data_IF_376389194298
#
_entry.id   IF_376389194298
#
_cell.length_a   1.000
_cell.length_b   1.000
_cell.length_c   1.000
_cell.angle_alpha   90.00
_cell.angle_beta   90.00
_cell.angle_gamma   90.00
#
_symmetry.space_group_name_H-M   'P 1'
#
loop_
_entity.id
_entity.type
_entity.pdbx_description
1 polymer ?
#
# COMPACT_ATOMS: atom_id res chain seq x y z
N UNK A 1 27.52 54.01 -22.36
CA UNK A 1 27.70 52.73 -22.36
C UNK A 1 29.14 52.02 -21.32
N UNK A 2 29.84 52.45 -21.02
CA UNK A 2 30.69 52.20 -19.98
C UNK A 2 30.18 51.83 -18.23
N UNK A 3 28.93 52.64 -18.05
CA UNK A 3 28.47 52.43 -16.66
C UNK A 3 27.28 51.44 -16.42
N UNK A 4 26.76 51.13 -18.14
CA UNK A 4 25.74 50.11 -17.74
C UNK A 4 26.56 48.37 -18.03
N UNK A 5 27.93 48.42 -18.53
CA UNK A 5 28.73 47.11 -18.35
C UNK A 5 28.87 47.31 -17.07
N UNK A 6 29.74 47.93 -16.35
CA UNK A 6 29.83 47.63 -15.21
C UNK A 6 28.38 47.06 -14.19
N UNK A 7 27.53 47.35 -13.92
CA UNK A 7 26.20 47.21 -13.48
C UNK A 7 26.30 45.81 -14.00
N UNK A 8 25.88 45.56 -15.20
CA UNK A 8 25.85 44.25 -15.69
C UNK A 8 26.96 43.03 -15.05
N UNK A 9 27.69 43.34 -14.99
CA UNK A 9 29.28 42.36 -14.88
C UNK A 9 29.17 42.05 -12.75
N UNK A 10 28.35 42.98 -12.16
CA UNK A 10 28.52 43.41 -10.77
C UNK A 10 26.97 42.31 -10.47
N UNK A 11 26.02 42.31 -11.33
CA UNK A 11 24.80 41.53 -10.81
C UNK A 11 25.62 40.17 -11.40
N UNK A 12 26.10 39.80 -12.68
CA UNK A 12 26.44 38.46 -12.71
C UNK A 12 27.38 38.20 -11.88
N UNK A 13 28.48 38.91 -11.13
CA UNK A 13 29.20 38.18 -9.76
C UNK A 13 28.06 38.03 -8.66
N UNK A 14 26.80 38.35 -8.92
CA UNK A 14 25.90 38.17 -7.28
C UNK A 14 25.42 36.80 -8.03
N UNK A 15 25.42 36.46 -9.02
CA UNK A 15 24.71 35.39 -9.58
C UNK A 15 25.90 34.07 -8.94
N UNK A 16 27.06 34.20 -9.21
CA UNK A 16 28.15 33.31 -8.79
C UNK A 16 28.08 32.10 -7.64
N UNK A 17 27.30 32.40 -6.89
CA UNK A 17 27.14 31.89 -5.44
C UNK A 17 27.29 30.35 -5.26
N UNK A 18 27.95 29.57 -5.45
CA UNK A 18 28.02 28.69 -5.40
C UNK A 18 27.57 28.12 -3.73
N UNK A 19 26.51 27.47 -3.60
CA UNK A 19 25.94 26.65 -2.38
C UNK A 19 27.52 25.57 -2.17
N UNK A 20 27.45 25.55 -1.43
CA UNK A 20 28.65 24.27 -0.91
C UNK A 20 27.49 23.52 0.27
N UNK A 21 27.07 22.34 -0.96
CA UNK A 21 26.41 21.86 0.32
C UNK A 21 26.99 20.88 1.59
N UNK A 22 26.32 21.20 2.79
CA UNK A 22 26.98 21.13 3.99
C UNK A 22 27.32 19.51 3.81
N UNK A 23 28.62 19.04 3.67
CA UNK A 23 28.57 17.50 3.59
C UNK A 23 29.01 17.26 5.41
N UNK A 24 28.05 16.84 5.91
CA UNK A 24 28.31 16.28 7.46
C UNK A 24 29.39 15.23 6.55
N UNK A 25 30.66 15.13 7.49
CA UNK A 25 31.25 13.82 7.58
C UNK A 25 31.47 12.81 9.19
N UNK A 26 30.40 12.13 8.33
CA UNK A 26 30.64 10.99 9.21
C UNK A 26 31.14 10.03 9.79
N UNK A 27 31.95 9.95 10.87
CA UNK A 27 32.09 9.00 11.89
C UNK A 27 32.13 7.91 11.42
N UNK A 28 33.38 6.43 11.02
CA UNK A 28 32.96 5.56 10.53
C UNK A 28 32.30 4.69 11.87
N UNK A 29 31.32 5.13 12.45
CA UNK A 29 30.12 4.93 13.43
C UNK A 29 29.86 2.89 13.02
N UNK A 30 30.78 2.14 13.23
CA UNK A 30 29.94 0.63 13.63
C UNK A 30 28.03 1.15 14.04
N UNK A 31 27.77 0.15 13.23
CA UNK A 31 26.23 0.42 13.15
C UNK A 31 25.65 -0.42 14.46
N UNK A 32 25.93 0.16 15.55
CA UNK A 32 25.90 -0.02 17.12
C UNK A 32 23.96 0.28 17.30
N UNK A 33 23.06 1.05 16.96
CA UNK A 33 21.68 1.17 16.83
C UNK A 33 20.93 0.33 16.70
N UNK A 34 19.61 -0.71 16.94
CA UNK A 34 19.05 -1.19 16.38
C UNK A 34 17.82 -0.84 16.06
N UNK A 35 17.38 -1.02 15.29
CA UNK A 35 16.08 -0.88 14.74
C UNK A 35 14.98 -1.95 14.58
N UNK A 36 13.66 -1.82 15.53
CA UNK A 36 12.49 -3.20 15.93
C UNK A 36 11.22 -2.57 15.65
N UNK A 37 10.65 -3.41 14.32
CA UNK A 37 9.19 -3.46 14.14
C UNK A 37 8.95 -4.51 14.44
N UNK A 38 7.19 -4.53 14.39
CA UNK A 38 6.11 -5.19 14.88
C UNK A 38 5.84 -5.18 16.23
N UNK A 39 4.43 -6.01 16.43
CA UNK A 39 4.29 -6.17 17.54
C UNK A 39 4.06 -7.90 17.74
N UNK A 40 3.76 -8.36 19.11
CA UNK A 40 3.52 -9.60 19.42
C UNK A 40 2.45 -10.23 19.15
N UNK A 41 1.75 -10.80 18.16
CA UNK A 41 0.45 -11.17 17.80
C UNK A 41 0.35 -12.14 18.45
N UNK A 42 -1.37 -12.34 19.06
CA UNK A 42 -2.06 -13.50 19.65
C UNK A 42 -3.02 -14.00 19.55
N UNK A 43 -3.13 -15.09 18.78
CA UNK A 43 -3.83 -16.19 18.32
C UNK A 43 -3.59 -16.35 16.64
N UNK A 44 -2.64 -15.25 16.09
CA UNK A 44 -2.13 -15.46 15.32
C UNK A 44 -0.39 -15.65 14.68
N UNK A 45 0.19 -16.10 13.89
CA UNK A 45 1.69 -16.05 13.81
C UNK A 45 2.72 -14.68 13.75
N UNK A 46 3.66 -13.96 14.74
CA UNK A 46 3.95 -13.17 15.15
C UNK A 46 5.22 -12.99 13.68
N UNK A 47 5.21 -11.69 13.30
CA UNK A 47 6.40 -11.23 12.66
C UNK A 47 7.32 -9.88 13.30
N UNK A 48 8.39 -10.24 13.41
CA UNK A 48 9.17 -8.83 14.32
C UNK A 48 10.30 -8.49 13.15
N UNK A 49 10.36 -7.73 12.89
CA UNK A 49 11.79 -7.32 12.02
C UNK A 49 12.44 -6.48 12.45
N UNK A 50 13.88 -6.73 12.37
CA UNK A 50 15.23 -6.08 13.04
C UNK A 50 16.07 -5.34 11.99
N UNK A 51 16.56 -4.35 11.95
CA UNK A 51 17.04 -3.29 11.55
C UNK A 51 18.56 -2.97 11.71
N UNK A 52 18.99 -2.13 11.24
CA UNK A 52 20.15 -0.56 11.58
C UNK A 52 19.72 0.18 11.50
N UNK A 53 20.03 1.26 12.49
CA UNK A 53 19.87 2.89 11.80
C UNK A 53 20.66 2.97 11.14
N UNK A 54 20.97 3.81 9.97
CA UNK A 54 21.86 4.13 8.98
C UNK A 54 21.93 5.64 9.45
N UNK A 55 23.21 5.97 8.85
CA UNK A 55 23.98 7.17 8.77
C UNK A 55 23.04 8.37 7.62
N UNK A 56 23.11 9.44 7.85
CA UNK A 56 22.13 10.30 7.05
C UNK A 56 22.63 10.11 5.81
N UNK A 57 22.15 9.99 4.62
CA UNK A 57 23.08 9.91 3.41
C UNK A 57 23.66 7.96 2.47
N UNK A 58 23.18 7.69 3.94
CA UNK A 58 23.19 5.99 3.13
C UNK A 58 22.18 5.56 2.11
N UNK A 59 22.52 5.20 0.76
CA UNK A 59 21.86 4.72 -0.25
C UNK A 59 21.01 3.73 0.21
N UNK A 60 19.59 3.54 -0.61
CA UNK A 60 18.56 2.66 -0.45
C UNK A 60 19.40 1.64 -0.94
N UNK A 61 19.86 1.18 -1.89
CA UNK A 61 20.66 0.09 -1.90
C UNK A 61 21.92 -0.77 -1.30
N UNK A 62 22.72 0.61 -0.21
CA UNK A 62 23.34 -0.17 0.90
C UNK A 62 22.51 -0.55 2.01
N UNK A 63 21.31 0.14 1.74
CA UNK A 63 20.06 -0.52 3.46
C UNK A 63 20.21 -1.94 3.05
N UNK A 64 19.87 -1.92 1.68
CA UNK A 64 19.20 -3.46 1.34
C UNK A 64 20.51 -4.39 1.32
N UNK A 65 21.48 -4.02 1.52
CA UNK A 65 22.69 -5.36 1.59
C UNK A 65 23.09 -5.73 2.78
N UNK A 66 22.38 -4.98 4.09
CA UNK A 66 23.15 -5.64 5.51
C UNK A 66 21.56 -5.17 6.56
N UNK A 67 21.09 -6.49 6.54
CA UNK A 67 20.17 -7.24 8.12
C UNK A 67 20.84 -7.35 9.06
N UNK A 68 20.43 -7.18 10.41
CA UNK A 68 21.40 -7.50 11.45
C UNK A 68 20.52 -8.86 11.42
N UNK A 69 21.43 -10.38 11.85
CA UNK A 69 21.18 -11.53 12.12
C UNK A 69 21.02 -11.85 13.50
N UNK A 70 20.79 -13.20 13.67
CA UNK A 70 20.86 -13.45 15.52
C UNK A 70 19.85 -14.28 15.56
N UNK A 71 19.79 -14.42 17.21
CA UNK A 71 18.20 -15.06 17.85
C UNK A 71 17.51 -13.99 17.98
N UNK A 72 16.30 -14.82 18.29
CA UNK A 72 15.26 -13.30 18.79
C UNK A 72 14.29 -14.67 19.53
N UNK A 73 14.21 -14.42 20.72
CA UNK A 73 13.04 -15.31 21.33
C UNK A 73 11.53 -14.39 22.10
N UNK A 74 10.60 -15.27 22.47
CA UNK A 74 9.71 -14.49 23.18
C UNK A 74 9.45 -15.35 24.38
N UNK A 75 9.17 -14.40 25.37
CA UNK A 75 9.17 -15.28 26.99
C UNK A 75 7.55 -14.33 26.89
N UNK A 76 7.07 -15.52 28.12
CA UNK A 76 5.64 -15.19 28.21
C UNK A 76 5.83 -15.41 30.18
N UNK A 77 5.09 -14.86 30.77
CA UNK A 77 5.26 -14.59 32.22
C UNK A 77 4.92 -15.66 32.80
N UNK A 78 4.15 -17.18 32.34
CA UNK A 78 4.90 -18.17 32.79
C UNK A 78 5.65 -19.03 32.56
N UNK A 79 6.57 -18.28 32.19
CA UNK A 79 8.09 -18.96 31.63
C UNK A 79 8.75 -19.97 30.09
N UNK A 80 7.01 -19.55 29.56
CA UNK A 80 6.70 -20.88 27.93
C UNK A 80 7.77 -19.63 27.47
N UNK A 81 8.45 -20.09 26.16
CA UNK A 81 9.25 -19.63 25.43
C UNK A 81 9.06 -19.91 24.13
N UNK A 82 9.21 -19.08 22.98
CA UNK A 82 9.07 -19.18 21.40
C UNK A 82 10.06 -19.04 21.10
N UNK A 83 10.77 -19.96 20.46
CA UNK A 83 12.05 -19.18 19.43
C UNK A 83 11.54 -19.20 17.90
N UNK A 84 12.33 -17.58 17.72
CA UNK A 84 12.18 -17.04 16.36
C UNK A 84 12.80 -17.80 15.37
N UNK A 85 11.98 -17.85 14.17
CA UNK A 85 12.53 -18.52 12.97
C UNK A 85 13.44 -16.71 12.29
N UNK A 86 14.68 -17.12 12.04
CA UNK A 86 14.83 -16.05 10.54
C UNK A 86 14.22 -16.75 10.00
N UNK A 87 13.70 -15.65 9.10
CA UNK A 87 13.82 -15.41 7.61
C UNK A 87 13.74 -14.90 6.69
N UNK A 88 14.23 -13.77 6.05
CA UNK A 88 14.97 -12.97 5.36
C UNK A 88 14.88 -11.53 5.87
N UNK A 89 15.89 -10.70 5.56
CA UNK A 89 15.92 -9.18 5.78
C UNK A 89 15.76 -8.92 7.12
N UNK A 90 15.90 -9.60 7.97
CA UNK A 90 15.99 -9.00 9.41
C UNK A 90 14.12 -9.49 9.81
N UNK A 91 13.69 -10.17 9.08
CA UNK A 91 12.91 -10.09 9.92
C UNK A 91 12.25 -12.15 10.39
N UNK A 92 11.81 -12.16 11.38
CA UNK A 92 11.81 -12.86 12.32
C UNK A 92 10.25 -13.51 12.61
N UNK A 93 9.93 -14.81 12.72
CA UNK A 93 8.69 -15.44 12.79
C UNK A 93 8.54 -15.93 13.71
N UNK A 94 7.34 -16.22 14.29
CA UNK A 94 7.18 -17.14 15.86
C UNK A 94 5.81 -17.78 15.41
N UNK A 95 5.59 -19.06 15.87
CA UNK A 95 4.48 -19.64 15.80
C UNK A 95 3.54 -19.24 17.82
N UNK A 96 2.69 -18.23 17.33
CA UNK A 96 2.02 -17.41 18.61
C UNK A 96 0.32 -17.61 18.40
N UNK A 97 0.56 -19.22 17.42
CA UNK A 97 -1.29 -19.16 17.24
C UNK A 97 -2.30 -19.69 18.33
N UNK A 98 -1.22 -20.59 19.20
CA UNK A 98 -1.48 -21.14 20.50
C UNK A 98 -1.26 -19.99 21.71
N UNK A 99 -0.74 -18.94 21.78
CA UNK A 99 -0.31 -17.91 23.04
C UNK A 99 -1.55 -18.09 23.58
N UNK A 100 -1.37 -17.80 24.68
CA UNK A 100 -2.10 -17.26 25.82
C UNK A 100 -2.56 -16.14 25.67
N UNK A 101 -3.92 -15.26 25.69
CA UNK A 101 -4.68 -14.01 25.38
C UNK A 101 -4.60 -13.42 26.90
N UNK A 102 -4.21 -13.94 27.93
CA UNK A 102 -3.36 -13.18 28.78
C UNK A 102 -2.25 -13.53 29.88
N UNK A 103 -1.85 -12.48 30.60
CA UNK A 103 -0.78 -12.33 30.92
C UNK A 103 0.48 -11.36 30.81
N UNK A 104 1.64 -11.73 30.41
CA UNK A 104 2.29 -10.13 29.59
C UNK A 104 3.60 -11.10 29.17
N UNK A 105 4.16 -10.92 28.21
CA UNK A 105 5.19 -11.03 26.73
C UNK A 105 6.23 -10.16 26.88
N UNK A 106 7.30 -10.49 26.84
CA UNK A 106 8.35 -9.96 26.27
C UNK A 106 9.01 -10.21 25.22
N UNK A 107 10.05 -9.31 24.74
CA UNK A 107 10.87 -9.74 23.16
C UNK A 107 12.48 -9.78 23.75
N UNK A 108 12.81 -10.88 23.44
CA UNK A 108 14.63 -11.01 23.69
C UNK A 108 15.20 -11.12 22.50
N UNK A 109 16.45 -10.38 22.07
CA UNK A 109 17.16 -10.39 21.00
C UNK A 109 18.63 -10.22 21.59
N UNK A 110 19.17 -10.63 20.57
CA UNK A 110 20.76 -11.48 20.24
C UNK A 110 20.98 -11.24 19.07
N UNK A 111 21.14 -10.10 18.28
CA UNK A 111 22.01 -9.55 17.54
C UNK A 111 23.26 -10.47 17.30
N UNK A 112 24.08 -10.35 15.92
CA UNK A 112 25.19 -11.13 15.76
C UNK A 112 26.44 -9.59 15.63
N UNK A 113 25.85 -8.41 16.54
CA UNK A 113 26.83 -7.95 16.75
C UNK A 113 27.06 -8.10 18.66
N UNK A 114 26.87 -9.32 19.02
CA UNK A 114 27.32 -9.48 20.66
C UNK A 114 26.28 -8.81 21.69
N UNK A 115 25.72 -8.20 21.20
CA UNK A 115 25.06 -6.98 21.95
C UNK A 115 23.47 -8.00 22.40
N UNK A 116 22.93 -7.66 23.84
CA UNK A 116 21.58 -8.26 24.27
C UNK A 116 20.46 -7.09 24.31
N UNK A 117 19.27 -7.31 23.52
CA UNK A 117 18.18 -6.29 24.01
C UNK A 117 17.51 -7.55 24.64
N UNK A 118 16.08 -6.47 25.45
CA UNK A 118 15.61 -6.70 25.48
C UNK A 118 14.04 -6.04 25.87
N UNK A 119 13.02 -6.08 25.32
CA UNK A 119 11.50 -4.88 25.60
C UNK A 119 11.35 -5.57 27.09
N UNK A 120 10.48 -4.40 27.72
CA UNK A 120 9.54 -4.10 28.38
C UNK A 120 8.73 -5.41 29.05
N UNK A 121 8.23 -5.43 29.68
CA UNK A 121 6.83 -6.39 29.72
C UNK A 121 5.20 -5.95 29.28
N UNK A 122 5.28 -6.56 28.34
CA UNK A 122 3.67 -6.46 27.67
C UNK A 122 2.64 -7.07 27.54
N UNK A 123 1.69 -6.25 28.34
CA UNK A 123 0.26 -6.88 29.23
C UNK A 123 -0.63 -7.34 27.57
N UNK A 124 -0.73 -8.06 27.32
CA UNK A 124 -1.89 -8.36 26.41
C UNK A 124 -3.09 -7.30 26.32
N UNK A 125 -2.71 -6.40 25.03
CA UNK A 125 -3.33 -5.64 25.04
C UNK A 125 -5.05 -6.35 24.22
N UNK A 126 -5.87 -6.36 25.10
CA UNK A 126 -7.62 -7.07 24.21
C UNK A 126 -7.86 -5.91 22.87
N UNK A 127 -8.59 -6.40 22.08
CA UNK A 127 -9.51 -5.58 21.02
C UNK A 127 -11.05 -6.00 21.02
N UNK A 128 -11.74 -4.72 20.73
CA UNK A 128 -13.23 -4.89 20.94
C UNK A 128 -13.31 -5.33 19.20
N UNK A 129 -14.46 -6.09 19.25
CA UNK A 129 -14.88 -6.71 17.99
C UNK A 129 -15.70 -5.79 17.16
N UNK A 130 -15.92 -6.04 15.79
CA UNK A 130 -15.81 -5.19 14.99
C UNK A 130 -17.29 -5.20 14.58
N UNK A 131 -18.48 -5.06 15.51
CA UNK A 131 -19.55 -5.20 15.73
C UNK A 131 -20.05 -4.88 14.35
N UNK A 132 -20.20 -3.60 13.36
CA UNK A 132 -20.72 -3.10 12.13
C UNK A 132 -19.53 -2.73 11.26
N UNK A 133 -19.46 -3.44 9.82
CA UNK A 133 -18.65 -2.82 8.96
C UNK A 133 -19.68 -2.52 7.88
N UNK A 134 -19.74 -1.33 7.22
CA UNK A 134 -20.57 -0.42 6.13
C UNK A 134 -20.18 0.40 5.45
N UNK A 135 -20.92 0.57 4.02
CA UNK A 135 -20.85 1.45 3.52
C UNK A 135 -21.88 2.69 3.62
N UNK A 136 -21.50 3.36 3.30
CA UNK A 136 -22.27 4.78 3.96
C UNK A 136 -22.19 5.62 2.93
N UNK A 137 -23.52 6.14 2.19
CA UNK A 137 -23.59 7.47 1.16
C UNK A 137 -22.93 8.78 1.83
N UNK A 138 -21.99 9.41 1.81
CA UNK A 138 -21.78 10.93 1.63
C UNK A 138 -21.60 11.70 0.86
N UNK A 139 -21.47 13.08 0.92
CA UNK A 139 -21.50 14.11 -0.04
C UNK A 139 -20.25 13.94 -0.80
N UNK A 140 -20.69 13.28 -2.23
CA UNK A 140 -19.61 13.05 -3.03
C UNK A 140 -18.48 12.25 -3.17
N UNK A 141 -18.68 11.01 -2.30
CA UNK A 141 -17.98 10.33 -1.93
C UNK A 141 -18.96 9.01 -1.06
N UNK A 142 -17.98 7.74 -1.31
CA UNK A 142 -18.73 6.74 -0.18
C UNK A 142 -18.21 6.65 1.07
N UNK A 143 -18.55 6.36 2.12
CA UNK A 143 -17.67 6.27 3.42
C UNK A 143 -17.30 4.93 4.44
N UNK A 144 -16.69 4.08 3.83
CA UNK A 144 -16.54 2.79 5.02
C UNK A 144 -15.92 3.32 6.23
N UNK A 145 -17.62 2.81 7.27
CA UNK A 145 -17.34 2.98 8.32
C UNK A 145 -17.67 1.91 9.07
N UNK A 146 -17.02 2.02 10.53
CA UNK A 146 -17.18 0.95 11.06
C UNK A 146 -17.73 1.25 12.86
N UNK A 147 -18.03 0.45 13.19
CA UNK A 147 -18.65 0.55 14.93
C UNK A 147 -17.99 -0.65 15.65
N UNK A 148 -17.45 -0.18 16.36
CA UNK A 148 -16.72 -0.85 17.60
C UNK A 148 -17.70 -1.23 18.91
N UNK A 149 -17.72 -2.90 19.80
CA UNK A 149 -18.06 -2.69 20.83
C UNK A 149 -17.61 -3.42 21.24
N UNK A 150 -17.20 -2.92 23.11
CA UNK A 150 -16.41 -3.73 23.85
C UNK A 150 -17.03 -3.50 25.53
N UNK A 151 -16.78 -4.83 26.20
CA UNK A 151 -17.45 -4.63 27.60
C UNK A 151 -16.88 -3.90 28.65
N UNK A 152 -15.24 -3.89 28.57
CA UNK A 152 -14.79 -3.41 29.69
C UNK A 152 -13.36 -2.83 28.98
N UNK A 153 -12.56 -1.74 29.80
CA UNK A 153 -11.47 -0.60 29.77
C UNK A 153 -11.67 0.25 28.82
N UNK A 154 -10.61 1.58 28.97
CA UNK A 154 -10.06 2.45 28.27
C UNK A 154 -9.01 2.17 26.96
N UNK A 155 -10.05 1.54 25.85
CA UNK A 155 -9.01 1.36 24.21
C UNK A 155 -8.56 2.38 23.75
N UNK A 156 -6.76 1.91 23.83
CA UNK A 156 -6.04 2.45 22.62
C UNK A 156 -6.28 1.52 21.21
N UNK A 157 -6.90 2.05 20.42
CA UNK A 157 -6.60 1.13 19.05
C UNK A 157 -6.79 1.67 18.01
N UNK A 158 -5.56 0.83 16.93
CA UNK A 158 -5.24 0.87 15.52
C UNK A 158 -5.84 0.18 14.64
N UNK A 159 -6.06 0.75 13.53
CA UNK A 159 -6.70 0.39 11.93
C UNK A 159 -5.89 0.20 11.20
N UNK A 160 -5.86 -1.06 10.44
CA UNK A 160 -5.31 -0.53 9.03
C UNK A 160 -6.64 -1.76 8.38
N UNK A 161 -6.06 -1.41 7.04
CA UNK A 161 -6.96 -2.06 5.96
C UNK A 161 -6.21 -2.66 4.46
N UNK A 162 -6.83 -3.47 3.70
CA UNK A 162 -6.15 -3.88 2.51
C UNK A 162 -7.55 -4.05 1.83
N UNK A 163 -7.63 -3.43 0.12
CA UNK A 163 -8.51 -3.59 -0.48
C UNK A 163 -7.90 -3.83 -1.68
N UNK A 164 -9.32 -4.50 -2.04
CA UNK A 164 -8.88 -5.43 -3.50
C UNK A 164 -10.28 -4.97 -4.16
N UNK A 165 -10.42 -4.43 -5.55
CA UNK A 165 -11.24 -4.59 -6.36
C UNK A 165 -11.01 -4.64 -7.91
N UNK A 166 -12.77 -5.21 -8.50
CA UNK A 166 -12.63 -5.37 -9.90
C UNK A 166 -12.98 -3.93 -10.69
N UNK A 167 -12.55 -4.14 -11.66
CA UNK A 167 -13.14 -2.75 -12.78
C UNK A 167 -12.84 -3.06 -14.64
N UNK A 168 -13.63 -2.82 -14.69
CA UNK A 168 -13.74 -3.01 -16.34
C UNK A 168 -13.28 -2.24 -17.58
N UNK A 169 -12.79 -2.86 -18.51
CA UNK A 169 -12.86 -1.55 -19.80
C UNK A 169 -14.34 -1.14 -20.15
N UNK A 170 -14.14 -0.41 -20.58
CA UNK A 170 -15.19 0.21 -21.12
C UNK A 170 -15.88 -0.28 -22.04
N UNK A 171 -15.49 -0.91 -22.98
CA UNK A 171 -15.44 -2.42 -23.68
C UNK A 171 -14.74 -3.03 -23.90
N UNK A 172 -15.56 -4.31 -23.72
CA UNK A 172 -15.20 -5.73 -23.77
C UNK A 172 -14.88 -5.96 -25.33
N UNK A 173 -13.22 -6.05 -25.84
CA UNK A 173 -13.13 -6.53 -27.01
C UNK A 173 -13.80 -7.55 -27.97
N UNK A 174 -13.87 -7.61 -29.24
CA UNK A 174 -14.46 -8.78 -30.28
C UNK A 174 -13.53 -9.24 -30.77
N UNK A 175 -12.83 -8.84 -31.28
CA UNK A 175 -11.16 -9.25 -31.58
C UNK A 175 -9.84 -8.57 -31.48
N UNK A 176 -8.70 -9.22 -31.71
CA UNK A 176 -7.51 -8.71 -31.82
C UNK A 176 -6.61 -8.27 -32.98
N UNK A 177 -6.59 -6.83 -33.14
CA UNK A 177 -5.82 -6.46 -34.04
C UNK A 177 -4.14 -7.40 -34.58
N UNK A 178 -3.64 -7.90 -36.02
CA UNK A 178 -2.64 -8.23 -36.09
C UNK A 178 -1.55 -7.26 -36.66
N UNK A 179 -0.54 -6.83 -36.29
CA UNK A 179 0.21 -6.04 -36.58
C UNK A 179 1.13 -6.78 -37.52
N UNK A 180 1.53 -5.76 -38.08
CA UNK A 180 3.17 -6.07 -39.44
C UNK A 180 2.60 -6.65 -40.26
N UNK A 181 1.39 -7.00 -40.64
CA UNK A 181 1.05 -7.86 -42.10
C UNK A 181 1.32 -7.52 -43.39
N UNK A 182 1.82 -8.55 -43.72
CA UNK A 182 2.61 -8.10 -45.24
C UNK A 182 1.85 -7.38 -46.02
N UNK A 183 1.84 -6.05 -46.92
CA UNK A 183 0.79 -4.94 -47.32
C UNK A 183 -0.56 -5.63 -48.52
N UNK A 184 -0.13 -6.72 -49.30
CA UNK A 184 -0.65 -8.07 -49.80
C UNK A 184 -2.30 -8.75 -49.08
N UNK A 185 -1.89 -8.83 -47.71
CA UNK A 185 -2.68 -9.12 -46.82
C UNK A 185 -3.69 -8.21 -45.86
N UNK A 186 -3.43 -6.94 -46.09
CA UNK A 186 -3.88 -5.79 -45.67
C UNK A 186 -5.47 -5.25 -46.07
N UNK A 187 -5.65 -5.98 -47.63
CA UNK A 187 -6.99 -5.51 -48.03
C UNK A 187 -7.98 -6.82 -47.50
N UNK A 188 -7.65 -8.01 -46.84
CA UNK A 188 -8.87 -9.16 -46.76
C UNK A 188 -9.03 -8.78 -44.93
N UNK A 189 -10.31 -8.24 -44.78
CA UNK A 189 -10.20 -8.31 -42.87
C UNK A 189 -10.14 -9.35 -42.10
N UNK A 190 -10.41 -10.68 -42.46
CA UNK A 190 -9.82 -11.69 -41.48
C UNK A 190 -8.67 -11.94 -41.60
N UNK A 191 -7.74 -11.06 -41.99
CA UNK A 191 -5.99 -11.57 -41.66
C UNK A 191 -6.21 -10.24 -40.45
N UNK A 192 -6.80 -9.32 -40.94
CA UNK A 192 -5.77 -8.28 -40.52
C UNK A 192 -6.79 -8.24 -38.77
N UNK A 193 -7.64 -9.15 -38.42
CA UNK A 193 -8.32 -9.35 -37.13
C UNK A 193 -8.72 -10.88 -37.05
N UNK A 194 -7.88 -11.11 -35.53
CA UNK A 194 -8.47 -12.42 -34.94
C UNK A 194 -9.10 -12.33 -33.45
N UNK A 195 -9.47 -13.56 -33.40
CA UNK A 195 -10.29 -14.09 -31.98
C UNK A 195 -9.22 -13.91 -31.02
N UNK A 196 -9.46 -12.92 -30.08
CA UNK A 196 -8.57 -13.34 -28.55
C UNK A 196 -8.51 -14.76 -27.87
N UNK A 197 -7.39 -14.84 -27.55
CA UNK A 197 -7.26 -16.28 -26.72
C UNK A 197 -8.07 -15.86 -25.43
N UNK A 198 -7.82 -17.19 -25.09
CA UNK A 198 -8.49 -17.02 -23.36
C UNK A 198 -7.93 -16.35 -22.41
N UNK A 199 -6.24 -16.03 -22.60
CA UNK A 199 -5.57 -14.62 -21.95
C UNK A 199 -5.83 -13.51 -22.41
N UNK A 200 -6.41 -13.26 -23.13
CA UNK A 200 -6.32 -11.66 -23.88
C UNK A 200 -7.92 -11.37 -23.73
N UNK A 201 -9.14 -11.62 -22.96
CA UNK A 201 -9.83 -11.11 -22.49
C UNK A 201 -9.55 -9.91 -21.86
N UNK A 202 -9.31 -8.28 -22.30
CA UNK A 202 -8.76 -7.69 -21.16
C UNK A 202 -9.95 -6.59 -20.85
N UNK A 203 -11.16 -7.18 -21.01
CA UNK A 203 -12.26 -6.53 -20.09
C UNK A 203 -12.07 -6.60 -18.53
N UNK A 204 -12.01 -7.87 -18.28
CA UNK A 204 -11.88 -8.03 -16.57
C UNK A 204 -10.55 -7.54 -16.32
N UNK A 205 -10.16 -6.97 -14.92
CA UNK A 205 -9.28 -6.25 -14.13
C UNK A 205 -9.27 -6.31 -12.80
N UNK A 206 -8.50 -6.82 -12.48
CA UNK A 206 -8.44 -6.33 -10.82
C UNK A 206 -7.02 -5.64 -10.14
N UNK A 207 -7.50 -5.25 -9.19
CA UNK A 207 -6.45 -4.34 -8.54
C UNK A 207 -6.51 -4.38 -7.18
N UNK A 208 -5.44 -4.20 -6.13
CA UNK A 208 -4.93 -3.88 -4.81
C UNK A 208 -4.23 -3.28 -4.42
N UNK A 209 -4.63 -2.76 -3.13
CA UNK A 209 -3.65 -1.51 -2.78
C UNK A 209 -3.91 -1.79 -0.69
N UNK A 210 -3.13 -0.89 -0.04
CA UNK A 210 -2.90 -0.90 1.47
C UNK A 210 -3.06 0.53 1.73
N UNK A 211 -3.56 0.39 3.27
CA UNK A 211 -3.50 1.52 4.20
C UNK A 211 -2.22 2.36 4.06
N UNK A 212 -1.83 3.47 3.49
CA UNK A 212 -0.90 4.16 3.97
C UNK A 212 -0.33 4.38 5.30
N UNK A 213 -1.27 4.84 6.11
CA UNK A 213 -1.41 5.48 7.26
C UNK A 213 -2.38 4.69 7.91
N UNK A 214 -1.77 3.85 9.47
CA UNK A 214 -3.17 3.43 10.08
C UNK A 214 -4.19 4.62 10.70
N UNK A 215 -5.03 3.97 10.61
CA UNK A 215 -6.15 4.86 12.05
C UNK A 215 -5.68 4.34 13.40
N UNK A 216 -5.96 5.49 14.25
CA UNK A 216 -5.52 5.89 15.97
C UNK A 216 -6.70 5.99 16.10
N UNK A 217 -7.30 5.89 17.27
CA UNK A 217 -8.32 5.99 18.09
C UNK A 217 -8.07 5.67 19.83
N UNK A 218 -9.14 6.23 20.44
CA UNK A 218 -9.48 5.60 21.93
C UNK A 218 -10.56 6.03 22.55
N UNK A 219 -11.07 4.87 23.22
CA UNK A 219 -11.83 5.51 23.94
C UNK A 219 -11.96 5.67 25.31
N UNK A 220 -10.50 6.71 25.64
CA UNK A 220 -10.66 6.89 26.75
C UNK A 220 -11.48 8.41 27.32
N UNK A 221 -12.14 8.11 28.59
CA UNK A 221 -13.19 9.10 28.73
C UNK A 221 -14.50 9.10 28.08
N UNK A 222 -14.83 7.84 27.30
CA UNK A 222 -15.98 7.93 27.19
C UNK A 222 -17.00 6.89 28.27
N UNK A 223 -18.24 7.35 28.74
CA UNK A 223 -18.81 7.00 29.44
C UNK A 223 -19.22 5.51 29.01
N UNK A 224 -19.66 5.15 27.54
CA UNK A 224 -19.56 3.86 26.98
C UNK A 224 -18.91 3.64 26.31
N UNK A 225 -18.70 2.16 26.69
CA UNK A 225 -17.29 1.15 25.80
C UNK A 225 -17.93 1.06 24.52
N UNK A 226 -18.28 1.84 23.75
CA UNK A 226 -18.51 1.54 22.46
C UNK A 226 -18.24 2.94 21.52
N UNK A 227 -17.37 2.61 20.14
CA UNK A 227 -17.45 3.81 19.36
C UNK A 227 -18.19 3.23 18.58
N UNK A 228 -18.42 4.44 17.80
CA UNK A 228 -19.64 4.34 16.24
C UNK A 228 -18.75 5.46 15.53
N UNK A 229 -19.31 5.08 14.27
CA UNK A 229 -19.35 5.69 13.16
C UNK A 229 -17.56 6.27 12.67
N UNK A 230 -16.80 5.36 13.47
CA UNK A 230 -15.39 5.51 12.74
C UNK A 230 -15.10 5.44 11.22
N UNK A 231 -14.95 6.61 11.01
CA UNK A 231 -14.24 6.33 9.54
C UNK A 231 -13.06 5.82 8.73
N UNK A 232 -13.16 4.52 8.27
CA UNK A 232 -12.14 3.82 7.94
C UNK A 232 -11.16 4.62 6.37
N UNK A 233 -12.35 4.58 5.93
CA UNK A 233 -11.82 5.04 3.95
C UNK A 233 -12.86 5.98 3.71
N UNK A 234 -12.78 7.33 2.97
CA UNK A 234 -13.36 7.96 1.98
C UNK A 234 -12.98 7.80 0.45
N UNK A 235 -13.93 6.63 -0.23
CA UNK A 235 -13.82 6.63 -1.68
C UNK A 235 -14.42 7.70 -2.35
N UNK A 236 -13.62 8.18 -3.41
CA UNK A 236 -14.30 8.89 -4.56
C UNK A 236 -15.91 8.42 -5.19
N UNK A 237 -16.82 8.73 -5.25
CA UNK A 237 -18.17 8.00 -6.38
C UNK A 237 -18.04 7.98 -7.65
N UNK A 238 -16.98 8.88 -8.37
CA UNK A 238 -16.16 8.71 -9.56
C UNK A 238 -15.34 7.59 -9.84
N UNK A 239 -14.68 7.18 -8.25
CA UNK A 239 -13.31 6.16 -8.63
C UNK A 239 -14.10 4.62 -9.01
N UNK A 240 -12.85 4.32 -10.19
CA UNK A 240 -13.01 3.08 -10.86
C UNK A 240 -12.72 1.92 -9.90
N UNK A 241 -12.37 2.04 -8.58
CA UNK A 241 -12.10 0.99 -7.30
C UNK A 241 -13.63 0.82 -7.24
N UNK A 242 -14.94 1.32 -7.02
CA UNK A 242 -16.29 0.64 -7.05
C UNK A 242 -16.97 0.90 -8.00
N UNK A 243 -16.67 0.87 -9.24
CA UNK A 243 -17.52 0.49 -10.34
C UNK A 243 -18.06 -0.94 -10.69
N UNK A 244 -17.43 -2.15 -10.39
CA UNK A 244 -17.76 -3.17 -10.15
C UNK A 244 -17.98 -3.50 -8.56
N UNK A 245 -16.84 -4.59 -8.09
CA UNK A 245 -17.34 -4.99 -6.77
C UNK A 245 -15.70 -4.42 -6.35
N UNK A 246 -16.09 -4.52 -5.28
CA UNK A 246 -15.06 -3.65 -4.46
C UNK A 246 -14.82 -3.76 -2.78
N UNK A 247 -13.83 -4.60 -2.57
CA UNK A 247 -13.49 -5.83 -0.99
C UNK A 247 -12.47 -4.60 -0.50
N UNK A 248 -13.15 -4.72 0.81
CA UNK A 248 -11.82 -4.36 1.78
C UNK A 248 -11.97 -5.11 3.30
N UNK A 249 -10.91 -5.13 3.38
CA UNK A 249 -10.52 -6.06 4.94
C UNK A 249 -10.31 -5.35 6.22
N UNK A 250 -10.65 -4.84 6.62
CA UNK A 250 -10.25 -4.15 7.25
C UNK A 250 -10.09 -5.27 9.10
N UNK A 251 -8.45 -4.29 9.88
CA UNK A 251 -8.06 -5.43 10.57
C UNK A 251 -8.10 -4.13 11.41
N UNK A 252 -8.32 -4.46 13.15
CA UNK A 252 -8.55 -3.64 14.41
C UNK A 252 -7.69 -4.38 15.13
N UNK A 253 -6.13 -3.55 15.73
CA UNK A 253 -5.31 -4.21 16.72
C UNK A 253 -5.96 -3.30 18.10
N UNK A 254 -5.78 -3.77 19.40
CA UNK A 254 -5.18 -3.25 20.38
C UNK A 254 -3.99 -2.95 20.66
N UNK A 255 -4.20 -1.78 21.55
CA UNK A 255 -2.54 -0.67 21.69
C UNK A 255 -2.85 -0.86 23.25
N UNK A 256 -1.23 -0.96 23.93
CA UNK A 256 -1.03 0.14 25.23
C UNK A 256 -1.09 0.75 25.28
N UNK A 257 -1.26 2.07 26.14
CA UNK A 257 -0.93 3.66 25.91
C UNK A 257 0.35 4.33 25.84
N UNK A 258 1.64 3.06 26.27
CA UNK A 258 2.43 3.65 25.47
C UNK A 258 3.26 3.50 23.92
N UNK A 259 2.35 2.01 23.40
CA UNK A 259 1.91 1.88 22.02
C UNK A 259 1.37 2.57 21.19
N UNK A 260 0.42 3.81 21.89
CA UNK A 260 -0.22 4.21 20.82
C UNK A 260 0.37 5.26 20.86
N UNK A 261 0.86 6.19 21.94
CA UNK A 261 1.99 7.65 21.84
C UNK A 261 2.96 7.20 20.85
N UNK A 262 3.48 6.12 21.06
CA UNK A 262 4.79 5.36 20.04
C UNK A 262 3.92 6.08 18.48
N UNK A 263 3.02 5.43 18.24
CA UNK A 263 2.36 5.17 16.66
C UNK A 263 1.99 7.01 16.72
N UNK A 264 1.66 7.70 17.66
CA UNK A 264 1.08 9.12 16.94
C UNK A 264 2.26 10.08 17.08
N UNK A 265 3.41 9.29 17.48
CA UNK A 265 5.04 10.12 17.57
C UNK A 265 5.38 9.85 15.96
N UNK A 266 5.23 8.68 15.53
CA UNK A 266 5.59 8.37 13.75
C UNK A 266 4.90 8.80 13.35
N UNK A 267 3.50 9.01 13.67
CA UNK A 267 2.18 9.70 12.54
C UNK A 267 2.67 11.21 12.59
N UNK A 268 2.97 11.67 13.69
CA UNK A 268 3.56 13.28 13.49
C UNK A 268 5.04 13.70 12.83
N UNK A 269 6.04 12.79 12.98
CA UNK A 269 7.08 12.35 11.74
C UNK A 269 7.01 12.35 10.68
N UNK A 270 6.03 12.04 10.27
CA UNK A 270 5.59 11.48 8.83
C UNK A 270 4.88 12.25 8.33
N UNK A 271 4.01 13.31 9.10
CA UNK A 271 3.16 14.49 8.71
C UNK A 271 4.17 15.65 8.81
N UNK A 272 5.62 15.64 8.90
CA UNK A 272 6.13 16.45 9.23
C UNK A 272 6.80 17.14 7.85
N UNK A 273 6.41 18.29 7.85
CA UNK A 273 7.02 18.78 6.17
C UNK A 273 9.06 19.35 6.36
N UNK A 274 9.02 19.28 7.64
CA UNK A 274 10.74 19.19 7.80
C UNK A 274 11.13 20.69 8.33
N UNK A 275 11.29 21.05 9.42
CA UNK A 275 12.73 21.96 9.82
C UNK A 275 13.78 21.47 10.33
N UNK A 276 15.37 22.08 11.02
CA UNK A 276 15.72 21.82 11.53
C UNK A 276 15.17 21.32 13.06
N UNK A 277 13.77 21.72 13.15
CA UNK A 277 13.60 21.40 14.74
C UNK A 277 12.30 20.34 14.63
N UNK A 278 12.28 19.47 13.41
CA UNK A 278 11.41 18.69 13.51
C UNK A 278 11.64 17.37 14.86
N UNK A 279 11.04 16.34 15.52
CA UNK A 279 11.27 15.15 16.28
C UNK A 279 11.73 14.71 15.40
N UNK A 280 12.90 13.82 15.73
CA UNK A 280 13.36 12.81 15.17
C UNK A 280 12.34 11.23 16.29
N UNK A 281 12.66 10.09 14.90
CA UNK A 281 12.22 8.84 16.01
C UNK A 281 13.39 8.53 16.88
N UNK A 282 14.39 8.84 17.16
CA UNK A 282 14.88 8.84 18.34
C UNK A 282 14.64 9.51 19.66
N UNK A 283 14.30 10.23 19.25
CA UNK A 283 13.84 11.22 20.52
C UNK A 283 12.82 11.01 21.35
N UNK A 284 11.56 9.85 21.05
CA UNK A 284 11.23 9.47 21.98
C UNK A 284 11.64 7.87 21.99
N UNK A 285 11.36 7.54 24.01
CA UNK A 285 11.99 6.58 24.03
C UNK A 285 11.10 5.13 24.26
N UNK A 286 11.69 3.86 22.89
CA UNK A 286 10.85 2.95 22.85
C UNK A 286 11.06 2.10 24.30
N UNK A 287 10.15 0.85 24.31
CA UNK A 287 10.58 0.19 25.15
C UNK A 287 11.70 -1.37 25.06
N UNK A 288 12.71 -1.04 24.52
CA UNK A 288 13.14 -2.02 24.00
C UNK A 288 14.32 -1.39 24.64
N UNK A 289 15.41 -2.41 25.39
CA UNK A 289 16.63 -1.67 25.79
C UNK A 289 17.66 -2.57 26.11
N UNK A 290 19.26 -1.90 25.63
CA UNK A 290 20.42 -2.87 25.69
C UNK A 290 20.75 -3.42 27.12
N UNK A 291 20.36 -4.47 27.59
CA UNK A 291 20.71 -5.04 28.79
C UNK A 291 22.49 -5.33 28.92
N UNK A 292 23.57 -5.72 27.58
CA UNK A 292 24.23 -5.82 27.68
C UNK A 292 25.73 -4.26 27.82
N UNK A 293 24.87 -3.66 27.42
CA UNK A 293 25.71 -2.06 27.18
C UNK A 293 24.24 -0.83 27.50
N UNK A 294 23.87 -0.65 28.20
CA UNK A 294 23.05 0.73 28.46
C UNK A 294 23.31 2.19 27.86
N UNK A 295 24.67 2.70 27.08
CA UNK A 295 24.83 3.73 26.21
C UNK A 295 24.07 3.14 24.80
N UNK A 296 24.24 1.70 24.83
CA UNK A 296 23.37 2.03 22.96
C UNK A 296 22.14 1.46 23.24
N UNK A 297 21.32 2.50 21.84
CA UNK A 297 19.87 2.78 21.92
C UNK A 297 19.58 2.08 21.04
N UNK A 298 17.83 1.24 21.12
CA UNK A 298 17.23 0.76 20.37
C UNK A 298 15.90 1.69 20.11
N UNK A 299 15.77 1.61 18.74
CA UNK A 299 14.48 2.27 18.20
C UNK A 299 13.67 1.11 17.75
N UNK A 300 12.42 1.32 18.59
CA UNK A 300 10.95 0.42 18.46
C UNK A 300 9.87 0.30 19.66
N UNK A 301 9.11 0.01 19.80
CA UNK A 301 8.14 -0.37 20.57
C UNK A 301 7.42 -1.68 20.21
N UNK A 302 7.38 -2.20 21.41
CA UNK A 302 6.90 -4.04 21.25
C UNK A 302 5.81 -3.87 22.38
N UNK A 303 4.27 -4.35 21.69
CA UNK A 303 2.87 -4.56 22.12
C UNK A 303 2.96 -6.26 22.11
N UNK A 304 1.99 -6.82 22.64
CA UNK A 304 1.66 -7.91 23.10
C UNK A 304 0.26 -7.60 22.23
N UNK A 305 -0.64 -7.48 21.08
CA UNK A 305 -1.66 -7.71 20.84
C UNK A 305 -2.75 -8.68 20.22
N UNK A 306 -3.95 -8.26 20.68
CA UNK A 306 -4.74 -9.19 20.00
C UNK A 306 -5.76 -8.39 18.78
N UNK A 307 -6.31 -9.05 17.75
CA UNK A 307 -6.57 -8.43 16.49
C UNK A 307 -8.20 -8.85 16.34
N UNK A 308 -9.05 -8.28 15.43
CA UNK A 308 -9.98 -8.29 14.65
C UNK A 308 -10.13 -8.48 13.41
N UNK A 309 -10.91 -8.76 12.85
CA UNK A 309 -10.79 -8.13 10.83
C UNK A 309 -12.18 -8.86 10.77
N UNK A 310 -12.86 -7.72 9.60
CA UNK A 310 -13.65 -8.06 9.05
C UNK A 310 -13.62 -7.90 7.21
N UNK A 311 -13.97 -8.65 6.62
CA UNK A 311 -14.25 -8.08 5.43
C UNK A 311 -15.91 -7.45 4.85
N UNK A 312 -16.09 -6.70 4.24
CA UNK A 312 -16.86 -6.08 3.25
C UNK A 312 -16.84 -6.14 1.79
N UNK A 313 -18.06 -6.07 1.55
CA UNK A 313 -17.80 -6.29 -0.17
C UNK A 313 -18.70 -5.14 -0.43
N UNK A 314 -18.56 -3.96 -1.28
CA UNK A 314 -19.54 -2.77 -1.86
C UNK A 314 -19.80 -3.18 -3.31
N UNK A 315 -21.27 -2.85 -3.68
CA UNK A 315 -21.71 -2.64 -4.97
C UNK A 315 -21.35 -2.00 -6.07
N UNK A 316 -21.45 -1.53 -7.20
CA UNK A 316 -21.74 -0.33 -8.07
C UNK A 316 -22.66 0.41 -7.66
N UNK A 317 -23.61 0.19 -7.01
CA UNK A 317 -24.91 0.92 -6.26
C UNK A 317 -24.32 2.45 -6.19
N UNK A 318 -22.77 2.44 -5.24
CA UNK A 318 -22.57 4.02 -4.86
C UNK A 318 -21.65 4.24 -6.17
N UNK A 319 -21.65 3.86 -7.17
CA UNK A 319 -19.81 4.35 -8.17
C UNK A 319 -21.32 5.23 -8.84
N UNK A 320 -20.69 6.50 -9.72
CA UNK A 320 -21.01 7.38 -10.67
C UNK A 320 -20.24 7.81 -11.86
N UNK A 321 -20.70 7.00 -12.74
CA UNK A 321 -19.81 7.46 -13.70
C UNK A 321 -18.82 8.52 -14.15
N UNK A 322 -18.23 9.20 -14.41
CA UNK A 322 -18.14 10.90 -14.94
C UNK A 322 -18.29 10.66 -15.95
N UNK A 323 -18.42 11.80 -16.64
CA UNK A 323 -18.80 12.14 -17.94
C UNK A 323 -16.98 12.07 -18.61
N UNK A 324 -16.73 11.46 -19.94
CA UNK A 324 -15.52 10.98 -20.21
C UNK A 324 -16.06 11.02 -22.22
N UNK A 325 -15.44 12.06 -22.66
CA UNK A 325 -15.54 12.66 -23.95
C UNK A 325 -14.82 11.87 -25.04
N UNK A 326 -13.78 11.15 -24.27
CA UNK A 326 -12.94 10.18 -24.90
C UNK A 326 -13.11 9.11 -25.20
N UNK A 327 -14.54 8.99 -24.61
CA UNK A 327 -14.94 7.41 -24.88
C UNK A 327 -15.50 7.23 -25.98
N UNK A 328 -15.30 7.65 -27.38
CA UNK A 328 -15.83 7.60 -28.92
C UNK A 328 -14.86 6.16 -29.20
N UNK A 329 -16.04 5.49 -30.19
CA UNK A 329 -15.64 4.43 -30.43
C UNK A 329 -15.48 4.89 -31.86
N UNK A 330 -14.61 4.90 -32.58
CA UNK A 330 -14.35 5.53 -34.37
C UNK A 330 -14.20 4.35 -35.02
N UNK A 331 -15.18 4.95 -36.40
CA UNK A 331 -14.42 3.90 -37.57
C UNK A 331 -13.64 4.06 -38.26
N UNK A 332 -13.34 2.81 -38.59
CA UNK A 332 -11.68 3.29 -39.61
C UNK A 332 -12.31 4.58 -40.82
N UNK A 333 -11.77 5.65 -40.62
CA UNK A 333 -11.87 6.58 -42.44
C UNK A 333 -10.98 5.99 -43.27
N UNK A 334 -12.32 5.75 -44.38
CA UNK A 334 -11.66 5.07 -45.46
C UNK A 334 -11.14 6.25 -46.38
N UNK A 335 -9.83 6.33 -46.78
CA UNK A 335 -8.98 7.33 -47.40
C UNK A 335 -9.53 7.61 -49.24
N UNK A 336 -9.14 8.81 -49.87
CA UNK A 336 -9.86 8.95 -51.48
C UNK A 336 -9.84 7.99 -52.60
N UNK A 337 -9.15 6.67 -52.17
CA UNK A 337 -8.72 5.62 -52.90
C UNK A 337 -9.96 4.57 -52.21
N UNK A 338 -10.87 4.61 -51.04
CA UNK A 338 -11.39 3.35 -50.16
C UNK A 338 -10.79 3.02 -49.69
N UNK A 339 -9.43 2.54 -49.60
CA UNK A 339 -8.66 1.79 -48.98
C UNK A 339 -9.10 2.74 -47.02
N UNK A 340 -8.93 1.62 -46.14
CA UNK A 340 -9.66 2.01 -44.67
C UNK A 340 -7.66 2.49 -44.62
N UNK A 341 -7.74 3.31 -44.04
CA UNK A 341 -6.33 4.12 -42.83
C UNK A 341 -6.35 3.43 -42.06
N UNK A 342 -5.65 2.58 -41.70
CA UNK A 342 -5.40 2.07 -40.42
C UNK A 342 -4.20 2.31 -40.43
N UNK A 343 -3.17 3.09 -41.01
CA UNK A 343 -1.95 3.24 -40.25
C UNK A 343 -1.73 3.73 -38.73
N UNK A 344 -2.36 4.76 -38.43
CA UNK A 344 -2.73 5.58 -37.18
C UNK A 344 -3.12 4.50 -36.07
N UNK A 345 -3.55 2.96 -36.49
CA UNK A 345 -4.01 1.89 -35.84
C UNK A 345 -3.26 0.74 -35.82
N UNK A 346 -2.48 0.62 -36.95
CA UNK A 346 -1.94 -0.34 -37.05
C UNK A 346 -0.38 -0.82 -36.15
N UNK A 347 0.11 0.32 -35.58
CA UNK A 347 1.61 0.03 -35.30
C UNK A 347 1.19 -0.23 -33.03
N UNK A 348 -0.58 -0.60 -32.72
CA UNK A 348 -0.72 -0.65 -31.17
C UNK A 348 -1.41 -2.01 -31.94
N UNK A 349 -1.30 -3.15 -30.66
CA UNK A 349 -1.60 -4.70 -29.93
C UNK A 349 -2.45 -4.35 -29.99
N UNK A 350 -4.13 -3.51 -30.11
CA UNK A 350 -5.08 -3.27 -29.34
C UNK A 350 -5.99 -3.94 -29.80
N UNK A 351 -7.42 -4.25 -28.52
CA UNK A 351 -8.37 -4.68 -29.04
C UNK A 351 -9.58 -3.89 -30.12
N UNK A 352 -10.28 -4.43 -30.42
CA UNK A 352 -11.33 -3.75 -31.35
C UNK A 352 -12.63 -4.49 -31.05
N UNK A 353 -13.39 -3.92 -31.36
CA UNK A 353 -15.07 -4.33 -31.64
C UNK A 353 -15.68 -3.97 -32.42
N UNK A 354 -16.65 -5.04 -32.89
CA UNK A 354 -17.55 -5.84 -33.83
C UNK A 354 -18.84 -4.97 -33.69
N UNK A 355 -19.23 -4.22 -34.87
CA UNK A 355 -21.21 -4.05 -34.59
C UNK A 355 -22.00 -4.77 -35.50
N UNK A 356 -21.37 -6.13 -35.99
CA UNK A 356 -22.14 -7.14 -36.57
C UNK A 356 -21.04 -8.85 -36.77
N UNK A 357 -21.67 -9.71 -37.42
CA UNK A 357 -21.21 -10.92 -37.02
C UNK A 357 -20.30 -11.54 -37.40
N UNK A 358 -19.66 -10.80 -38.53
CA UNK A 358 -18.17 -10.73 -38.50
C UNK A 358 -17.48 -9.37 -38.97
N UNK A 359 -15.80 -9.91 -39.28
CA UNK A 359 -14.92 -8.65 -39.28
C UNK A 359 -15.50 -8.22 -41.04
N UNK A 360 -15.31 -7.17 -41.16
CA UNK A 360 -15.34 -6.27 -42.46
C UNK A 360 -15.29 -5.11 -41.83
N UNK A 361 -14.74 -4.16 -43.12
CA UNK A 361 -14.17 -2.67 -43.71
C UNK A 361 -15.28 -1.97 -42.59
N UNK A 362 -16.25 -2.03 -42.73
CA UNK A 362 -17.71 -1.06 -42.25
C UNK A 362 -17.78 -1.22 -40.89
N UNK A 363 -17.95 -2.30 -40.24
CA UNK A 363 -18.22 -2.82 -39.20
C UNK A 363 -17.51 -3.22 -37.90
N UNK A 364 -15.65 -2.92 -37.87
CA UNK A 364 -15.23 -2.72 -36.66
C UNK A 364 -15.19 -1.60 -36.08
N UNK A 365 -14.82 -1.25 -35.25
CA UNK A 365 -14.88 -0.16 -34.57
C UNK A 365 -13.76 -0.27 -33.66
N UNK A 366 -12.61 0.93 -33.41
CA UNK A 366 -11.71 1.25 -32.95
C UNK A 366 -12.06 2.19 -31.84
N UNK A 367 -11.34 1.89 -30.78
CA UNK A 367 -11.28 2.66 -29.13
C UNK A 367 -10.00 2.58 -28.66
N UNK A 368 -9.71 3.89 -28.17
CA UNK A 368 -8.12 4.43 -27.64
C UNK A 368 -7.76 2.54 -26.65
N UNK A 369 -6.48 2.27 -26.91
CA UNK A 369 -6.57 1.14 -26.06
C UNK A 369 -7.13 1.09 -24.50
N UNK A 370 -7.09 2.25 -23.45
CA UNK A 370 -7.64 2.21 -22.20
C UNK A 370 -9.28 1.87 -22.13
N UNK A 371 -9.73 1.77 -23.68
CA UNK A 371 -11.03 1.88 -22.91
C UNK A 371 -11.46 -0.04 -23.50
N UNK A 372 -10.52 -0.63 -23.96
CA UNK A 372 -10.64 -2.12 -24.51
C UNK A 372 -9.69 -2.84 -23.38
N UNK A 373 -8.82 -1.87 -22.91
CA UNK A 373 -7.81 -2.79 -21.99
C UNK A 373 -7.68 -2.39 -20.96
N UNK A 374 -8.01 -3.05 -19.93
CA UNK A 374 -8.45 -2.39 -18.53
C UNK A 374 -6.95 -2.60 -18.08
N UNK A 375 -6.16 -2.62 -18.65
CA UNK A 375 -4.38 -2.92 -17.98
C UNK A 375 -3.84 -1.88 -18.34
N UNK A 376 -4.07 -0.93 -19.45
CA UNK A 376 -3.68 0.07 -19.85
C UNK A 376 -4.65 1.35 -19.05
N UNK A 377 -4.78 1.05 -18.15
CA UNK A 377 -5.40 2.14 -16.66
C UNK A 377 -4.71 1.38 -15.29
N UNK A 378 -4.00 0.96 -15.36
CA UNK A 378 -3.05 0.27 -14.05
C UNK A 378 -3.84 -1.35 -13.80
N UNK A 379 -4.47 -1.95 -14.38
CA UNK A 379 -5.15 -3.38 -14.07
C UNK A 379 -4.49 -4.34 -14.33
N UNK A 380 -4.56 -5.45 -13.53
CA UNK A 380 -4.01 -6.94 -13.38
C UNK A 380 -5.11 -7.52 -13.77
N UNK A 381 -4.30 -8.93 -14.65
CA UNK A 381 -5.54 -10.08 -14.65
C UNK A 381 -5.27 -10.99 -13.39
N UNK A 382 -4.18 -11.05 -12.27
CA UNK A 382 -4.29 -11.59 -11.20
C UNK A 382 -5.30 -11.22 -10.59
N UNK A 383 -6.57 -12.11 -10.87
CA UNK A 383 -7.83 -12.03 -10.05
C UNK A 383 -7.74 -13.27 -8.37
N UNK A 384 -8.25 -12.56 -6.70
CA UNK A 384 -8.08 -13.06 -5.97
C UNK A 384 -8.97 -14.64 -6.08
N UNK A 385 -8.07 -15.59 -5.50
CA UNK A 385 -8.58 -16.51 -5.31
C UNK A 385 -10.18 -17.23 -4.77
N UNK A 386 -10.06 -16.00 -3.67
CA UNK A 386 -11.05 -15.75 -2.76
C UNK A 386 -12.27 -15.08 -3.59
N UNK A 387 -12.32 -14.14 -4.40
CA UNK A 387 -12.89 -13.38 -5.35
C UNK A 387 -14.19 -14.18 -5.77
N UNK A 388 -15.19 -13.40 -5.21
CA UNK A 388 -16.84 -13.95 -5.11
C UNK A 388 -17.65 -14.50 -6.27
N UNK A 389 -16.87 -13.94 -7.46
CA UNK A 389 -17.49 -14.24 -8.69
C UNK A 389 -16.56 -15.67 -9.39
N UNK A 390 -17.55 -15.62 -11.50
CA UNK A 390 -16.70 -16.56 -11.99
C UNK A 390 -15.40 -15.64 -13.25
N UNK A 391 -15.27 -14.27 -12.69
CA UNK A 391 -15.29 -13.28 -13.90
C UNK A 391 -13.53 -13.39 -14.53
N UNK A 392 -13.26 -13.62 -15.82
CA UNK A 392 -11.72 -14.13 -15.90
C UNK A 392 -11.45 -13.42 -16.93
#
# INVERSE_FOLDING_TARGET
>A
MKSRIIIYCSVLLMLSGCIYPFAVEYGDTEFSDIVVSGNILIGEPTRITLGYVYPIGTTSGEMRKKYPTGTMTLEHSSGRIWNGSYLSRGMFHFGTEDAPASGSYRLHIKPDNGQEYMSDWAGVCQVPEIKNLRASPGNGVVQIVMDLDGADSLWNFRWDYSENWEYHADYRPDLMFVPGLPERDREDPSKIYRLPNEDEDYYYCWNSDNSVEPGLASAEGQSVNSVKNVVVLNISRADLKISRLYAIDVTVSGLSSGGRAWQQHLKDISNDTGSLFSPTPSDMPGNIHCISDPTLNAVGYVDAVCRTSQRLFVGPEYYRRPYDPELLLFYPEADEDGLYNFDNYYYSDSPVRLSGEKPSKTNVKWGPKRCVDCRAIGGSKNKPEWWPNDDK
#
